data_IF_341904007650
#
_entry.id   IF_341904007650
#
_cell.length_a   1.000
_cell.length_b   1.000
_cell.length_c   1.000
_cell.angle_alpha   90.00
_cell.angle_beta   90.00
_cell.angle_gamma   90.00
#
_symmetry.space_group_name_H-M   'P 1'
#
loop_
_entity.id
_entity.type
_entity.pdbx_description
1 polymer ?
#
# COMPACT_ATOMS: atom_id res chain seq x y z
N UNK A 1 -36.51 -11.10 14.92
CA UNK A 1 -36.29 -9.69 15.60
C UNK A 1 -35.23 -9.29 16.21
N UNK A 2 -34.40 -7.81 16.15
CA UNK A 2 -33.16 -7.75 16.63
C UNK A 2 -33.61 -6.09 17.25
N UNK A 3 -33.39 -5.97 18.55
CA UNK A 3 -33.80 -5.71 19.55
C UNK A 3 -32.82 -4.08 19.16
N UNK A 4 -33.06 -2.58 19.34
CA UNK A 4 -32.34 -1.57 19.32
C UNK A 4 -31.61 -1.27 20.52
N UNK A 5 -30.53 -0.62 20.66
CA UNK A 5 -30.28 0.11 21.77
C UNK A 5 -31.26 0.34 22.55
N UNK A 6 -32.16 1.15 22.29
CA UNK A 6 -33.08 1.64 23.34
C UNK A 6 -34.19 1.07 23.88
N UNK A 7 -34.92 -0.11 23.00
CA UNK A 7 -35.01 -1.05 23.63
C UNK A 7 -34.66 -1.86 24.45
N UNK A 8 -32.89 -2.24 24.00
CA UNK A 8 -32.39 -3.41 25.04
C UNK A 8 -32.40 -2.20 26.31
N UNK A 9 -32.04 -1.34 26.21
CA UNK A 9 -31.94 -0.57 27.70
C UNK A 9 -33.57 -0.31 28.23
N UNK A 10 -34.46 -0.27 28.03
CA UNK A 10 -36.03 -0.17 28.63
C UNK A 10 -36.19 -1.89 28.96
N UNK A 11 -35.66 -2.17 28.13
CA UNK A 11 -36.29 -4.05 28.53
C UNK A 11 -34.97 -4.04 29.76
N UNK A 12 -33.81 -3.83 29.93
CA UNK A 12 -33.36 -3.72 31.31
C UNK A 12 -33.50 -3.36 32.29
N UNK A 13 -33.55 -1.94 32.12
CA UNK A 13 -34.64 -0.83 33.47
C UNK A 13 -36.44 -1.79 33.74
N UNK A 14 -36.95 -2.36 32.88
CA UNK A 14 -38.58 -2.79 33.03
C UNK A 14 -38.10 -3.96 33.94
N UNK A 15 -36.72 -4.96 33.97
CA UNK A 15 -36.40 -6.29 34.55
C UNK A 15 -36.11 -5.76 35.52
N UNK A 16 -34.99 -5.16 35.70
CA UNK A 16 -34.22 -4.28 36.81
C UNK A 16 -35.57 -3.89 38.04
N UNK A 17 -36.56 -3.15 37.65
CA UNK A 17 -37.75 -2.89 38.66
C UNK A 17 -38.09 -4.20 38.99
N UNK A 18 -38.61 -5.15 38.46
CA UNK A 18 -39.18 -6.50 38.81
C UNK A 18 -38.16 -6.87 39.61
N UNK A 19 -37.45 -7.11 39.60
CA UNK A 19 -36.08 -7.66 39.83
C UNK A 19 -35.66 -7.79 41.81
N UNK A 20 -36.01 -9.00 42.57
CA UNK A 20 -35.25 -8.24 44.00
C UNK A 20 -34.03 -8.92 44.05
N UNK A 21 -32.90 -8.17 44.93
CA UNK A 21 -31.85 -8.62 44.55
C UNK A 21 -31.17 -9.11 43.36
N UNK A 22 -31.18 -8.82 42.09
CA UNK A 22 -30.93 -9.32 41.35
C UNK A 22 -31.57 -10.79 40.43
N UNK A 23 -32.43 -11.23 41.29
CA UNK A 23 -33.11 -12.81 41.00
C UNK A 23 -34.82 -12.10 40.46
N UNK A 24 -35.05 -12.43 39.52
CA UNK A 24 -36.72 -12.03 38.37
C UNK A 24 -37.28 -13.36 38.91
N UNK A 25 -38.54 -13.02 39.47
CA UNK A 25 -39.77 -14.00 39.58
C UNK A 25 -39.85 -14.95 38.36
N UNK A 26 -40.15 -16.13 38.30
CA UNK A 26 -40.80 -17.27 37.42
C UNK A 26 -41.91 -16.21 35.97
N UNK A 27 -41.60 -16.36 35.28
CA UNK A 27 -42.78 -15.51 34.10
C UNK A 27 -42.18 -14.36 33.78
N UNK A 28 -41.66 -13.48 34.45
CA UNK A 28 -40.72 -12.07 34.36
C UNK A 28 -40.69 -11.37 33.17
N UNK A 29 -39.54 -12.29 32.39
CA UNK A 29 -38.76 -12.32 31.40
C UNK A 29 -40.18 -12.94 30.17
N UNK A 30 -40.90 -13.62 30.33
CA UNK A 30 -42.23 -13.60 29.55
C UNK A 30 -42.93 -12.97 28.98
N UNK A 31 -43.61 -12.29 30.25
CA UNK A 31 -43.99 -10.87 30.36
C UNK A 31 -43.48 -10.28 29.57
N UNK A 32 -42.48 -9.53 30.26
CA UNK A 32 -41.47 -8.05 29.40
C UNK A 32 -41.16 -8.49 27.66
N UNK A 33 -40.84 -10.23 27.40
CA UNK A 33 -40.63 -10.46 26.12
C UNK A 33 -42.14 -10.34 25.69
N UNK A 34 -43.37 -10.29 25.86
CA UNK A 34 -44.70 -10.05 25.28
C UNK A 34 -45.00 -8.35 25.48
N UNK A 35 -44.09 -7.50 26.55
CA UNK A 35 -44.75 -6.34 26.35
C UNK A 35 -43.85 -5.67 25.14
N UNK A 36 -42.70 -6.12 24.91
CA UNK A 36 -41.12 -5.29 23.56
C UNK A 36 -42.06 -5.54 22.76
N UNK A 37 -42.82 -6.28 22.30
CA UNK A 37 -42.82 -7.50 21.59
C UNK A 37 -41.49 -8.63 20.65
N UNK A 38 -40.61 -9.06 21.83
CA UNK A 38 -39.50 -9.63 21.70
C UNK A 38 -39.56 -10.88 21.91
N UNK A 39 -39.04 -11.55 21.55
CA UNK A 39 -38.92 -13.31 22.06
C UNK A 39 -38.51 -13.11 23.39
N UNK A 40 -38.82 -14.59 23.90
CA UNK A 40 -38.39 -14.89 25.02
C UNK A 40 -36.49 -14.80 25.42
N UNK A 41 -35.72 -15.33 24.11
CA UNK A 41 -34.31 -15.60 24.43
C UNK A 41 -33.79 -14.11 23.98
N UNK A 42 -33.93 -13.23 23.61
CA UNK A 42 -33.88 -11.98 23.45
C UNK A 42 -33.62 -11.56 24.61
N UNK A 43 -34.62 -11.57 25.41
CA UNK A 43 -34.44 -10.41 26.88
C UNK A 43 -34.03 -11.09 27.53
N UNK A 44 -34.53 -12.89 27.75
CA UNK A 44 -33.09 -13.32 28.91
C UNK A 44 -31.50 -13.23 28.68
N UNK A 45 -31.33 -13.07 27.16
CA UNK A 45 -29.84 -12.73 27.07
C UNK A 45 -29.73 -11.36 27.29
N UNK A 46 -30.29 -10.56 26.68
CA UNK A 46 -30.33 -8.95 27.27
C UNK A 46 -29.92 -9.26 28.86
N UNK A 47 -30.68 -10.13 29.89
CA UNK A 47 -31.09 -9.99 31.43
C UNK A 47 -29.46 -10.81 31.67
N UNK A 48 -29.26 -11.46 31.56
CA UNK A 48 -28.09 -12.43 31.59
C UNK A 48 -26.71 -11.81 31.25
N UNK A 49 -27.09 -10.61 30.50
CA UNK A 49 -25.46 -10.04 30.02
C UNK A 49 -25.59 -8.99 30.95
N UNK A 50 -26.54 -8.01 31.42
CA UNK A 50 -26.31 -6.80 31.59
C UNK A 50 -26.13 -7.11 33.25
N UNK A 51 -26.57 -7.82 33.60
CA UNK A 51 -26.24 -8.84 35.18
C UNK A 51 -24.54 -9.33 35.76
N UNK A 52 -24.61 -9.89 34.29
CA UNK A 52 -22.65 -10.18 34.19
C UNK A 52 -21.67 -9.38 33.77
N UNK A 53 -22.67 -8.12 33.31
CA UNK A 53 -21.11 -7.01 33.13
C UNK A 53 -21.75 -5.71 34.29
N UNK A 54 -22.69 -5.83 35.05
CA UNK A 54 -22.54 -5.14 35.89
C UNK A 54 -21.45 -5.34 37.49
N UNK A 55 -20.83 -6.74 37.52
CA UNK A 55 -20.04 -7.17 38.57
C UNK A 55 -18.92 -5.73 39.31
N UNK A 56 -18.12 -5.54 38.92
CA UNK A 56 -17.59 -4.23 39.55
C UNK A 56 -18.23 -2.93 39.20
N UNK A 57 -18.96 -2.41 38.46
CA UNK A 57 -19.56 -1.63 37.38
C UNK A 57 -20.87 -1.04 38.09
N UNK A 58 -20.96 0.73 38.32
CA UNK A 58 -22.46 1.17 38.89
C UNK A 58 -23.26 0.98 37.61
N UNK A 59 -22.97 0.77 36.80
CA UNK A 59 -24.11 0.43 35.69
C UNK A 59 -24.11 -0.90 34.94
N UNK A 60 -24.87 -1.36 34.10
CA UNK A 60 -25.34 -2.43 33.39
C UNK A 60 -24.71 -2.11 31.82
N UNK A 61 -23.97 -2.60 31.14
CA UNK A 61 -24.05 -2.47 29.36
C UNK A 61 -24.62 -3.17 28.76
N UNK A 62 -25.54 -2.25 28.29
CA UNK A 62 -26.67 -3.23 27.64
C UNK A 62 -27.27 -3.05 26.41
N UNK A 63 -25.96 -1.93 25.63
CA UNK A 63 -26.34 -1.54 24.51
C UNK A 63 -25.35 -3.09 23.68
N UNK A 64 -25.92 -3.10 22.33
CA UNK A 64 -25.48 -3.85 21.46
C UNK A 64 -23.77 -3.55 20.71
N UNK A 65 -22.85 -4.65 21.25
CA UNK A 65 -22.07 -4.95 20.62
C UNK A 65 -21.79 -5.07 19.34
N UNK A 66 -22.38 -4.41 18.25
CA UNK A 66 -21.97 -4.75 17.19
C UNK A 66 -21.08 -4.75 17.07
N UNK A 67 -19.92 -5.52 16.02
CA UNK A 67 -18.23 -4.80 15.52
C UNK A 67 -18.32 -4.17 14.80
N UNK A 68 -18.13 -3.03 15.32
CA UNK A 68 -17.60 -1.60 14.10
C UNK A 68 -16.50 -2.43 13.22
N UNK A 69 -16.79 -2.01 12.09
CA UNK A 69 -15.49 -2.36 11.06
C UNK A 69 -14.28 -1.52 11.40
N UNK A 70 -13.16 -2.49 11.09
CA UNK A 70 -11.94 -2.05 11.57
C UNK A 70 -11.89 -0.75 11.06
N UNK A 71 -11.50 0.07 11.28
CA UNK A 71 -10.62 1.05 10.48
C UNK A 71 -10.17 1.19 9.56
N UNK A 72 -10.11 1.64 8.32
CA UNK A 72 -9.26 1.15 7.04
C UNK A 72 -7.73 1.91 7.32
N UNK A 73 -6.68 1.38 7.28
CA UNK A 73 -5.38 1.47 7.90
C UNK A 73 -5.05 2.73 6.60
N UNK A 74 -4.53 3.68 7.54
CA UNK A 74 -3.59 5.05 6.86
C UNK A 74 -2.97 4.90 5.60
N UNK A 75 -2.87 5.64 4.70
CA UNK A 75 -2.03 5.53 3.68
C UNK A 75 -1.42 6.56 3.86
N UNK A 76 -1.07 7.37 3.94
CA UNK A 76 0.15 8.52 4.61
C UNK A 76 1.18 7.54 5.17
N UNK A 77 0.59 6.80 6.68
CA UNK A 77 1.32 6.29 7.73
C UNK A 77 2.40 4.77 6.33
N UNK A 78 1.89 4.75 5.85
CA UNK A 78 1.93 3.24 5.22
C UNK A 78 3.13 3.59 4.49
N UNK A 79 3.18 4.93 3.02
CA UNK A 79 3.92 5.63 2.22
C UNK A 79 5.29 5.83 3.18
N UNK A 80 4.90 6.97 4.60
CA UNK A 80 6.21 7.13 5.22
C UNK A 80 7.27 6.07 5.68
N UNK A 81 6.87 5.01 6.22
CA UNK A 81 7.21 4.01 6.55
C UNK A 81 8.07 3.34 4.56
N UNK A 82 7.70 3.37 3.99
CA UNK A 82 7.96 2.62 2.78
C UNK A 82 9.54 4.03 2.32
N UNK A 83 8.49 5.49 3.04
CA UNK A 83 10.28 6.17 2.59
C UNK A 83 11.37 6.27 3.69
N UNK A 84 11.53 5.22 4.09
CA UNK A 84 12.71 5.21 5.46
C UNK A 84 13.32 4.13 4.55
N UNK A 85 12.97 2.91 3.99
CA UNK A 85 13.46 2.18 2.77
C UNK A 85 14.53 2.70 2.14
N UNK A 86 15.17 2.47 1.71
CA UNK A 86 16.13 3.19 0.70
C UNK A 86 16.05 2.75 -0.42
N UNK A 87 15.77 4.16 -1.68
CA UNK A 87 15.49 3.41 -3.07
C UNK A 87 15.82 2.02 -3.44
N UNK A 88 17.11 1.99 -3.25
CA UNK A 88 17.98 0.96 -3.68
C UNK A 88 17.49 -0.25 -3.10
N UNK A 89 17.14 -0.44 -2.50
CA UNK A 89 16.81 -2.00 -1.44
C UNK A 89 15.11 -1.89 -2.21
N UNK A 90 14.07 -0.75 -2.29
CA UNK A 90 12.96 -1.16 -2.96
C UNK A 90 12.72 -2.32 -4.47
N UNK A 91 13.39 -3.49 -4.66
CA UNK A 91 13.16 -3.98 -6.01
C UNK A 91 12.32 -5.05 -6.07
N UNK A 92 12.18 -5.18 -5.03
CA UNK A 92 10.76 -6.40 -4.98
C UNK A 92 9.73 -6.50 -3.85
N UNK A 93 8.36 -6.53 -3.58
CA UNK A 93 7.67 -6.38 -2.70
C UNK A 93 7.91 -7.16 -1.12
N UNK A 94 8.88 -8.43 -1.50
CA UNK A 94 9.36 -9.29 -0.18
C UNK A 94 10.30 -8.03 0.29
N UNK A 95 10.97 -7.56 -0.40
CA UNK A 95 11.93 -7.01 -0.10
C UNK A 95 11.93 -6.11 0.56
N UNK A 96 11.17 -5.19 0.54
CA UNK A 96 10.12 -3.73 0.61
C UNK A 96 9.52 -4.05 1.95
N UNK A 97 8.87 -5.43 2.20
CA UNK A 97 8.24 -5.66 3.60
C UNK A 97 9.29 -6.16 4.40
N UNK A 98 10.10 -6.87 4.09
CA UNK A 98 11.40 -7.05 4.80
C UNK A 98 12.08 -5.81 5.68
N UNK A 99 12.05 -4.80 4.79
CA UNK A 99 12.82 -3.62 5.54
C UNK A 99 11.45 -2.79 6.00
N UNK A 100 10.26 -2.90 5.59
CA UNK A 100 9.55 -1.54 5.83
C UNK A 100 8.53 -2.29 6.84
N UNK A 101 8.61 -3.48 7.31
CA UNK A 101 7.40 -4.47 7.71
C UNK A 101 5.84 -3.93 7.54
N UNK A 102 5.90 -3.42 6.16
CA UNK A 102 4.55 -3.50 5.44
C UNK A 102 4.41 -4.57 4.54
N UNK A 103 3.16 -5.11 5.14
CA UNK A 103 2.96 -6.91 3.99
C UNK A 103 2.62 -6.61 2.74
N UNK A 104 3.08 -7.34 1.83
CA UNK A 104 3.47 -7.12 0.61
C UNK A 104 2.01 -7.16 -0.01
N UNK A 105 0.63 -7.85 0.63
CA UNK A 105 -0.34 -7.46 0.39
C UNK A 105 -1.03 -5.80 0.32
N UNK A 106 -0.48 -4.83 1.42
CA UNK A 106 -0.62 -3.21 1.58
C UNK A 106 0.22 -3.08 0.47
N UNK A 107 1.67 -3.35 0.12
CA UNK A 107 2.24 -2.82 -0.99
C UNK A 107 1.73 -2.97 -2.63
N UNK A 108 1.31 -4.25 -2.57
CA UNK A 108 -0.03 -4.74 -4.03
C UNK A 108 -1.00 -3.67 -3.57
N UNK A 109 -1.41 -3.34 -2.70
CA UNK A 109 -3.13 -2.50 -2.76
C UNK A 109 -2.37 -1.15 -3.03
N UNK A 110 -1.24 -0.29 -2.37
CA UNK A 110 -0.53 1.13 -2.51
C UNK A 110 -0.44 1.38 -4.30
N UNK A 111 0.31 0.26 -5.02
CA UNK A 111 0.41 -0.06 -6.37
C UNK A 111 -0.82 0.20 -7.23
N UNK A 112 -1.83 -0.59 -6.61
CA UNK A 112 -3.05 -0.42 -7.74
C UNK A 112 -4.22 0.78 -7.09
N UNK A 113 -3.82 1.66 -6.16
CA UNK A 113 -3.85 2.78 -5.61
C UNK A 113 -3.48 4.16 -5.66
N UNK A 114 -2.38 3.93 -6.64
CA UNK A 114 -1.47 4.59 -7.39
C UNK A 114 -0.11 5.80 -6.48
N UNK A 115 -0.11 5.21 -5.39
CA UNK A 115 0.84 6.07 -4.65
C UNK A 115 2.38 4.99 -4.51
N UNK A 116 2.54 3.86 -5.46
CA UNK A 116 3.72 3.49 -5.55
C UNK A 116 3.33 2.67 -6.73
N UNK A 117 4.94 3.40 -7.62
CA UNK A 117 4.84 2.79 -9.40
C UNK A 117 6.43 1.88 -9.25
N UNK A 118 5.98 1.15 -10.24
CA UNK A 118 7.71 0.39 -10.62
C UNK A 118 8.01 0.91 -11.53
N UNK A 119 9.15 1.43 -11.69
CA UNK A 119 9.93 2.38 -12.06
C UNK A 119 11.33 1.51 -12.68
N UNK A 120 12.16 1.67 -13.85
CA UNK A 120 13.81 1.33 -14.13
C UNK A 120 14.53 2.12 -13.76
N UNK A 121 15.44 1.25 -13.04
CA UNK A 121 16.61 2.37 -12.58
C UNK A 121 17.63 3.26 -14.14
N UNK A 122 17.67 4.45 -13.96
CA UNK A 122 17.86 5.35 -14.95
C UNK A 122 19.41 4.78 -15.42
N UNK A 123 19.81 4.02 -16.22
CA UNK A 123 21.15 3.93 -16.91
C UNK A 123 21.32 4.95 -17.85
N UNK A 124 22.05 6.50 -17.18
CA UNK A 124 22.60 7.48 -18.11
C UNK A 124 23.26 7.17 -18.91
N UNK A 125 23.22 7.09 -20.19
CA UNK A 125 24.40 7.17 -20.74
C UNK A 125 26.05 8.33 -20.64
N UNK A 126 27.17 8.16 -20.32
CA UNK A 126 27.93 9.38 -19.60
C UNK A 126 28.45 9.81 -21.15
N UNK A 127 27.28 10.40 -21.70
CA UNK A 127 27.90 11.28 -23.09
C UNK A 127 28.18 12.65 -22.35
N UNK A 128 29.35 13.18 -22.19
CA UNK A 128 30.07 14.49 -21.52
C UNK A 128 29.52 14.96 -23.19
N UNK A 129 29.49 16.92 -22.70
CA UNK A 129 29.93 17.99 -24.36
C UNK A 129 31.16 17.22 -24.97
N UNK A 130 31.86 16.95 -24.30
CA UNK A 130 33.14 16.63 -25.11
C UNK A 130 32.94 15.38 -26.02
N UNK A 131 32.29 14.17 -25.10
CA UNK A 131 32.01 13.24 -26.25
C UNK A 131 30.79 13.30 -27.88
N UNK A 132 30.12 14.15 -27.50
CA UNK A 132 29.21 14.50 -28.40
C UNK A 132 30.28 15.29 -29.11
N UNK A 133 31.35 15.82 -29.03
CA UNK A 133 31.66 17.17 -29.81
C UNK A 133 32.46 16.02 -30.70
N UNK A 134 33.83 14.90 -29.94
CA UNK A 134 34.25 14.20 -30.82
C UNK A 134 33.24 13.22 -31.79
N UNK A 135 32.12 12.83 -31.45
CA UNK A 135 31.40 12.11 -32.17
C UNK A 135 31.07 12.97 -33.38
N UNK A 136 31.15 14.27 -33.44
CA UNK A 136 30.27 15.09 -34.47
C UNK A 136 31.73 15.12 -35.11
N UNK A 137 32.96 15.44 -34.91
CA UNK A 137 33.79 15.14 -35.82
C UNK A 137 34.45 13.96 -36.45
N UNK A 138 34.29 13.15 -35.60
CA UNK A 138 34.10 11.90 -36.68
C UNK A 138 33.04 11.62 -37.67
N UNK A 139 31.87 12.35 -37.53
CA UNK A 139 30.94 12.46 -38.36
C UNK A 139 31.55 12.88 -39.68
N UNK A 140 31.76 14.26 -39.26
CA UNK A 140 32.34 14.73 -40.31
C UNK A 140 33.54 14.41 -41.09
N UNK A 141 34.55 13.73 -40.56
CA UNK A 141 35.84 13.32 -41.39
C UNK A 141 35.33 12.00 -42.17
N UNK A 142 34.09 11.53 -41.88
CA UNK A 142 33.56 10.28 -42.64
C UNK A 142 32.19 11.06 -43.50
N UNK A 143 32.32 11.82 -44.16
CA UNK A 143 31.40 12.55 -44.78
C UNK A 143 32.07 12.98 -46.02
N UNK A 144 31.68 12.27 -47.53
CA UNK A 144 32.57 13.07 -48.45
C UNK A 144 31.43 13.97 -49.58
N UNK A 145 32.14 14.48 -50.04
CA UNK A 145 31.43 15.36 -51.31
C UNK A 145 31.53 14.59 -52.54
N UNK A 146 30.90 14.16 -53.45
CA UNK A 146 30.53 13.78 -54.17
C UNK A 146 30.93 15.06 -55.64
N UNK A 147 31.09 14.28 -57.10
CA UNK A 147 31.21 14.80 -58.00
C UNK A 147 30.42 15.73 -58.40
N UNK A 148 28.70 16.00 -57.94
CA UNK A 148 27.29 15.99 -57.94
C UNK A 148 27.30 17.21 -57.04
N UNK A 149 28.21 17.30 -55.97
CA UNK A 149 27.76 17.95 -55.06
C UNK A 149 27.20 17.71 -54.41
N UNK A 150 26.59 16.27 -53.74
CA UNK A 150 26.11 15.53 -52.94
C UNK A 150 27.20 14.76 -51.83
N UNK A 151 26.48 14.86 -50.89
CA UNK A 151 27.20 14.84 -49.31
C UNK A 151 27.06 12.86 -49.17
N UNK A 152 27.48 12.22 -48.75
CA UNK A 152 27.90 10.84 -48.90
C UNK A 152 28.50 9.85 -47.58
N UNK A 153 28.19 9.50 -47.05
CA UNK A 153 28.99 8.72 -45.67
C UNK A 153 29.94 7.72 -46.71
N UNK A 154 31.27 7.76 -46.18
CA UNK A 154 32.53 6.68 -46.39
C UNK A 154 31.81 5.38 -46.02
N UNK A 155 31.85 4.61 -47.20
CA UNK A 155 31.41 3.12 -46.55
C UNK A 155 32.39 2.16 -46.05
N UNK A 156 33.50 3.19 -46.00
CA UNK A 156 34.40 2.17 -44.83
C UNK A 156 34.67 0.85 -45.31
N UNK A 157 34.52 -0.15 -46.47
CA UNK A 157 35.17 -0.94 -46.58
C UNK A 157 36.34 -1.66 -46.31
N UNK A 158 36.99 -0.90 -46.12
CA UNK A 158 38.36 -1.07 -45.84
C UNK A 158 38.76 -1.02 -44.36
N UNK A 159 37.89 -1.07 -43.41
CA UNK A 159 37.90 -1.02 -42.01
C UNK A 159 36.96 -1.83 -41.17
N UNK A 160 37.46 -2.86 -40.88
CA UNK A 160 36.68 -3.69 -39.67
C UNK A 160 36.48 -3.04 -38.07
N UNK A 161 35.09 -3.24 -37.94
CA UNK A 161 34.91 -2.74 -36.65
C UNK A 161 34.28 -3.92 -35.65
N UNK A 162 35.80 -4.38 -34.86
CA UNK A 162 35.55 -5.11 -33.91
C UNK A 162 35.04 -4.55 -32.53
N UNK A 163 33.80 -4.81 -32.12
CA UNK A 163 33.50 -4.38 -30.61
C UNK A 163 33.68 -5.10 -29.55
N UNK A 164 34.03 -5.04 -28.67
CA UNK A 164 34.29 -6.20 -27.14
C UNK A 164 33.03 -5.82 -26.45
N UNK A 165 32.44 -6.34 -26.03
CA UNK A 165 30.71 -6.51 -25.32
C UNK A 165 31.23 -7.14 -24.24
N UNK A 166 30.99 -6.54 -23.19
CA UNK A 166 31.42 -6.50 -21.44
C UNK A 166 29.60 -7.06 -20.87
N UNK A 167 29.67 -8.30 -20.54
CA UNK A 167 28.72 -8.81 -19.71
C UNK A 167 28.67 -8.78 -18.57
N UNK A 168 27.82 -7.57 -17.76
CA UNK A 168 27.90 -7.33 -16.66
C UNK A 168 27.56 -8.49 -15.52
N UNK A 169 28.46 -8.37 -14.64
CA UNK A 169 27.80 -9.62 -13.53
C UNK A 169 26.29 -8.97 -12.79
N UNK A 170 26.47 -7.38 -12.53
CA UNK A 170 25.03 -6.77 -12.16
C UNK A 170 24.11 -6.65 -13.09
N UNK A 171 22.78 -6.81 -12.27
CA UNK A 171 21.71 -7.13 -13.72
C UNK A 171 21.47 -5.63 -13.97
N UNK A 172 21.69 -5.06 -15.12
CA UNK A 172 20.99 -3.57 -15.86
C UNK A 172 19.85 -3.69 -15.78
N UNK A 173 19.45 -2.41 -16.00
CA UNK A 173 17.91 -2.12 -15.68
C UNK A 173 16.75 -3.14 -15.00
N UNK A 174 17.24 -2.83 -13.59
CA UNK A 174 15.99 -3.68 -12.23
C UNK A 174 15.55 -2.20 -12.01
N UNK A 175 14.36 -2.46 -11.58
CA UNK A 175 13.13 -1.84 -11.28
C UNK A 175 12.87 -1.83 -9.83
N UNK A 176 12.50 -0.70 -9.38
CA UNK A 176 12.70 -0.12 -8.03
C UNK A 176 11.38 0.47 -8.09
N UNK A 177 10.30 0.63 -6.36
CA UNK A 177 9.43 1.04 -6.19
C UNK A 177 9.34 2.60 -5.95
N UNK A 178 8.90 3.44 -6.64
CA UNK A 178 9.06 4.76 -6.07
C UNK A 178 7.96 5.69 -5.39
N UNK A 179 7.87 5.91 -4.56
CA UNK A 179 6.08 6.71 -3.98
C UNK A 179 5.97 7.78 -4.83
N UNK A 180 4.53 7.42 -4.99
CA UNK A 180 4.11 8.42 -6.21
C UNK A 180 2.81 9.42 -5.38
N UNK A 181 2.59 10.28 -6.01
CA UNK A 181 1.63 11.30 -5.22
C UNK A 181 -0.26 10.82 -5.98
N UNK A 182 -1.03 10.62 -5.50
CA UNK A 182 -2.78 10.20 -6.46
C UNK A 182 -2.43 10.64 -7.93
N UNK A 183 -1.97 11.52 -8.74
CA UNK A 183 -1.95 12.10 -9.54
C UNK A 183 -0.66 11.41 -10.98
N UNK A 184 -0.23 10.47 -9.88
CA UNK A 184 0.85 9.80 -10.83
C UNK A 184 2.49 10.47 -10.72
N UNK A 185 3.00 11.47 -10.08
CA UNK A 185 4.22 12.15 -10.12
C UNK A 185 4.57 11.77 -9.56
N UNK A 186 5.62 11.14 -9.28
CA UNK A 186 6.80 10.36 -8.57
C UNK A 186 7.44 11.51 -7.37
N UNK A 187 7.09 11.43 -6.18
CA UNK A 187 7.96 12.09 -5.03
C UNK A 187 9.35 11.75 -5.11
N UNK A 188 9.79 11.16 -5.63
CA UNK A 188 11.65 10.94 -5.59
C UNK A 188 12.16 10.21 -7.23
N UNK A 189 12.99 11.06 -7.64
CA UNK A 189 13.81 10.80 -8.86
C UNK A 189 14.14 8.91 -8.63
N UNK A 190 14.07 8.02 -9.82
CA UNK A 190 14.63 6.44 -9.95
C UNK A 190 16.33 6.87 -9.97
N UNK A 191 16.50 5.99 -9.01
CA UNK A 191 17.83 5.57 -8.42
C UNK A 191 19.11 5.32 -9.58
N UNK A 192 19.89 6.44 -10.26
CA UNK A 192 20.79 6.25 -11.38
C UNK A 192 21.50 5.07 -11.47
N UNK A 193 21.71 4.17 -11.89
CA UNK A 193 22.82 3.59 -12.18
C UNK A 193 24.10 3.94 -13.30
N UNK A 194 25.00 4.11 -12.52
CA UNK A 194 26.27 4.65 -13.00
C UNK A 194 27.00 2.99 -13.46
N UNK A 195 26.98 3.31 -15.23
CA UNK A 195 27.53 2.31 -16.01
C UNK A 195 28.86 2.83 -16.25
N UNK A 196 29.72 2.19 -15.51
CA UNK A 196 31.25 2.75 -16.03
C UNK A 196 31.77 1.55 -16.81
N UNK A 197 32.30 2.09 -18.25
CA UNK A 197 32.30 1.30 -19.36
C UNK A 197 34.30 1.63 -18.66
N UNK A 198 34.73 0.29 -18.76
CA UNK A 198 36.39 0.20 -17.96
C UNK A 198 37.39 0.37 -19.57
N UNK A 199 37.47 1.75 -19.37
CA UNK A 199 38.21 2.37 -21.03
C UNK A 199 39.37 2.49 -20.12
#
# INVERSE_FOLDING_TARGET
MKATDEERQAVWESLLLRSTRGVLKRGDIVATAAYFYLTRFVVAHIWERSIRSMGTRVAAVVKSRKNARKKKLDRAALCSRLAEVPINDRETQRRVEAASTVNTYLIQRLIKEGFLRRTLRQTRPLLTPAHKLARLRFYMEHVQLGGNGEYFFNPMYDVVHMDGKWFYVKKIGLKVYLLTGKDGTPAEEPPVQYVHSKR
#
